data_IF_351907884573
#
_entry.id   IF_351907884573
#
_cell.length_a   1.000
_cell.length_b   1.000
_cell.length_c   1.000
_cell.angle_alpha   90.00
_cell.angle_beta   90.00
_cell.angle_gamma   90.00
#
_symmetry.space_group_name_H-M   'P 1'
#
loop_
_entity.id
_entity.type
_entity.pdbx_description
1 polymer ?
#
# COMPACT_ATOMS: atom_id res chain seq x y z
N UNK A 1 -26.73 -24.80 -20.62
CA UNK A 1 -25.24 -24.12 -21.11
C UNK A 1 -25.41 -22.65 -19.69
N UNK A 2 -24.76 -22.47 -18.58
CA UNK A 2 -24.97 -21.22 -17.88
C UNK A 2 -25.05 -20.11 -18.48
N UNK A 3 -26.18 -18.92 -18.40
CA UNK A 3 -25.73 -17.85 -19.34
C UNK A 3 -24.96 -17.03 -18.87
N UNK A 4 -24.05 -16.26 -19.54
CA UNK A 4 -22.84 -15.51 -19.45
C UNK A 4 -23.32 -14.50 -18.52
N UNK A 5 -24.37 -14.20 -18.42
CA UNK A 5 -24.85 -12.87 -17.50
C UNK A 5 -24.98 -14.19 -16.32
N UNK A 6 -25.12 -15.34 -15.58
CA UNK A 6 -25.09 -15.94 -14.24
C UNK A 6 -23.70 -15.52 -13.64
N UNK A 7 -22.40 -16.07 -14.84
CA UNK A 7 -21.09 -15.58 -14.26
C UNK A 7 -20.94 -14.23 -13.97
N UNK A 8 -21.21 -13.58 -14.53
CA UNK A 8 -21.15 -12.19 -14.48
C UNK A 8 -21.75 -11.67 -13.22
N UNK A 9 -22.76 -12.00 -12.76
CA UNK A 9 -23.81 -11.68 -11.68
C UNK A 9 -23.09 -12.21 -10.93
N UNK A 10 -22.46 -13.42 -10.69
CA UNK A 10 -21.54 -14.31 -9.57
C UNK A 10 -20.19 -13.42 -9.69
N UNK A 11 -19.67 -12.96 -10.41
CA UNK A 11 -18.29 -12.47 -10.09
C UNK A 11 -18.61 -10.93 -9.60
N UNK A 12 -19.84 -10.11 -9.57
CA UNK A 12 -20.43 -9.11 -9.14
C UNK A 12 -20.75 -9.65 -7.42
N UNK A 13 -21.16 -10.53 -7.23
CA UNK A 13 -21.33 -10.71 -6.00
C UNK A 13 -20.22 -10.79 -4.88
N UNK A 14 -18.84 -12.03 -6.12
CA UNK A 14 -17.79 -12.27 -5.13
C UNK A 14 -16.73 -11.17 -4.95
N UNK A 15 -17.09 -10.06 -5.81
CA UNK A 15 -16.76 -8.41 -5.69
C UNK A 15 -16.96 -8.26 -4.26
N UNK A 16 -18.14 -8.47 -4.33
CA UNK A 16 -18.96 -7.46 -2.99
C UNK A 16 -18.41 -8.15 -1.52
N UNK A 17 -18.58 -9.48 -1.87
CA UNK A 17 -17.92 -10.04 -0.60
C UNK A 17 -16.17 -10.12 -0.20
N UNK A 18 -15.40 -9.70 -1.19
CA UNK A 18 -14.43 -9.80 -1.45
C UNK A 18 -14.21 -7.91 -0.39
N UNK A 19 -14.51 -7.34 -0.86
CA UNK A 19 -14.90 -5.57 -0.34
C UNK A 19 -15.45 -5.64 1.20
N UNK A 20 -16.32 -6.61 1.20
CA UNK A 20 -16.72 -6.82 2.80
C UNK A 20 -15.59 -7.38 3.87
N UNK A 21 -15.39 -8.34 3.21
CA UNK A 21 -14.07 -8.71 4.05
C UNK A 21 -12.92 -7.80 4.11
N UNK A 22 -12.61 -7.11 3.33
CA UNK A 22 -11.11 -6.27 3.00
C UNK A 22 -11.47 -5.16 4.64
N UNK A 23 -12.77 -4.69 3.76
CA UNK A 23 -13.46 -3.60 5.24
C UNK A 23 -13.79 -4.23 6.55
N UNK A 24 -13.90 -5.45 6.83
CA UNK A 24 -13.83 -6.20 8.20
C UNK A 24 -12.40 -5.94 8.87
N UNK A 25 -11.59 -6.47 7.84
CA UNK A 25 -9.91 -6.59 8.12
C UNK A 25 -9.30 -5.16 8.21
N UNK A 26 -10.21 -4.38 8.22
CA UNK A 26 -9.45 -3.06 8.17
C UNK A 26 -10.15 -2.38 9.25
N UNK A 27 -11.10 -2.60 9.65
CA UNK A 27 -12.15 -2.10 11.00
C UNK A 27 -11.37 -2.78 11.61
N UNK A 28 -10.68 -4.00 11.79
CA UNK A 28 -10.25 -5.12 13.30
C UNK A 28 -8.65 -4.84 13.07
N UNK A 29 -7.86 -4.39 12.06
CA UNK A 29 -6.38 -3.60 12.20
C UNK A 29 -6.57 -2.58 12.93
N UNK A 30 -7.46 -1.62 12.75
CA UNK A 30 -7.61 -0.59 13.74
C UNK A 30 -6.71 0.57 13.63
N UNK A 31 -5.50 0.62 12.78
CA UNK A 31 -4.46 1.01 12.80
C UNK A 31 -5.07 2.33 11.87
N UNK A 32 -5.24 3.41 12.70
CA UNK A 32 -5.40 5.31 12.08
C UNK A 32 -4.53 5.08 11.03
N UNK A 33 -5.07 5.73 9.89
CA UNK A 33 -4.41 6.44 8.73
C UNK A 33 -2.90 6.47 9.01
N UNK A 34 -2.66 7.32 10.17
CA UNK A 34 -1.58 7.63 11.01
C UNK A 34 -0.37 6.66 11.16
N UNK A 35 -0.92 5.49 11.35
CA UNK A 35 -0.37 4.40 12.19
C UNK A 35 0.40 3.61 10.70
N UNK A 36 -0.08 3.16 9.43
CA UNK A 36 -0.18 3.05 8.12
C UNK A 36 1.25 3.64 7.88
N UNK A 37 0.89 5.13 7.71
CA UNK A 37 1.88 6.13 7.39
C UNK A 37 3.49 5.84 8.13
N UNK A 38 3.08 5.72 9.52
CA UNK A 38 4.33 5.63 10.24
C UNK A 38 4.70 4.15 10.12
N UNK A 39 4.72 2.87 9.61
CA UNK A 39 4.63 1.81 9.40
C UNK A 39 5.85 1.48 8.10
N UNK A 40 4.96 2.72 6.66
CA UNK A 40 5.58 3.06 6.06
C UNK A 40 6.87 3.43 5.54
N UNK A 41 6.90 4.90 6.52
CA UNK A 41 8.21 6.01 7.23
C UNK A 41 9.32 4.81 7.38
N UNK A 42 9.17 3.36 7.61
CA UNK A 42 10.65 2.52 7.69
C UNK A 42 10.05 1.68 6.83
N UNK A 43 9.70 1.57 5.37
CA UNK A 43 9.07 0.36 4.81
C UNK A 43 10.46 -0.18 3.28
N UNK A 44 10.86 1.36 3.09
CA UNK A 44 12.44 1.34 2.33
C UNK A 44 13.45 0.27 3.14
N UNK A 45 13.44 0.08 3.96
CA UNK A 45 14.45 -0.79 4.93
C UNK A 45 15.47 0.32 5.19
N UNK A 46 15.27 1.37 5.03
CA UNK A 46 16.65 2.80 5.93
C UNK A 46 15.75 3.22 6.74
N UNK A 47 17.15 3.82 7.64
CA UNK A 47 16.50 4.32 9.30
C UNK A 47 16.90 5.79 8.31
N UNK A 48 15.29 6.47 7.85
CA UNK A 48 15.33 7.70 7.45
C UNK A 48 16.00 9.09 8.16
N UNK A 49 15.96 8.01 9.62
CA UNK A 49 17.17 9.42 10.64
C UNK A 49 18.47 9.06 11.16
N UNK A 50 18.65 7.69 10.43
CA UNK A 50 20.16 6.94 10.37
C UNK A 50 20.94 8.73 9.93
N UNK A 51 22.04 9.60 10.40
CA UNK A 51 23.40 10.13 10.34
C UNK A 51 23.93 9.25 8.43
N UNK A 52 24.06 8.25 8.77
CA UNK A 52 24.22 7.43 7.56
C UNK A 52 23.64 7.82 6.52
N UNK A 53 22.29 7.54 6.50
CA UNK A 53 20.86 7.71 5.23
C UNK A 53 21.26 8.78 4.81
N UNK A 54 21.19 10.26 5.71
CA UNK A 54 21.50 11.40 5.60
C UNK A 54 22.80 11.61 4.56
N UNK A 55 23.93 11.61 4.90
CA UNK A 55 24.95 11.60 4.06
C UNK A 55 25.24 11.18 2.94
N UNK A 56 24.72 9.86 2.80
CA UNK A 56 24.72 9.33 1.90
C UNK A 56 23.87 10.12 0.94
N UNK A 57 22.56 10.02 1.11
CA UNK A 57 21.66 11.36 0.31
C UNK A 57 22.16 12.44 -0.47
N UNK A 58 23.14 12.93 0.78
CA UNK A 58 23.88 14.24 0.27
C UNK A 58 24.55 14.21 -0.44
N UNK A 59 25.30 13.39 -0.39
CA UNK A 59 26.40 13.00 -1.07
C UNK A 59 25.89 12.11 -2.60
N UNK A 60 24.50 12.16 -3.07
CA UNK A 60 24.23 11.45 -3.98
C UNK A 60 23.63 12.62 -4.76
N UNK A 61 24.37 12.21 -6.53
CA UNK A 61 24.01 13.16 -7.28
C UNK A 61 22.00 13.44 -7.60
N UNK A 62 21.75 14.54 -7.91
CA UNK A 62 20.37 14.92 -8.01
C UNK A 62 20.26 14.76 -9.70
N UNK A 63 19.59 13.79 -10.14
CA UNK A 63 19.52 12.96 -11.26
C UNK A 63 18.39 13.80 -12.04
N UNK A 64 17.64 15.31 -11.22
CA UNK A 64 17.19 15.80 -11.87
C UNK A 64 18.03 17.24 -13.03
N UNK A 65 19.27 16.87 -12.21
CA UNK A 65 20.43 18.21 -12.30
C UNK A 65 21.51 17.38 -13.45
N UNK A 66 21.57 16.37 -14.34
CA UNK A 66 22.20 15.69 -15.32
C UNK A 66 21.47 15.66 -16.55
N UNK A 67 22.14 16.94 -17.30
CA UNK A 67 21.72 17.35 -18.43
C UNK A 67 21.92 16.13 -19.67
#
# INVERSE_FOLDING_TARGET
MGSTADIEKRLVELDREIHSILNMVRKKNGRSSKELVESACGAWGYDVDSEEFVDQLRKSSRLDWIE
#
